data_IF_273119964925
#
_entry.id   IF_273119964925
#
_cell.length_a   1.000
_cell.length_b   1.000
_cell.length_c   1.000
_cell.angle_alpha   90.00
_cell.angle_beta   90.00
_cell.angle_gamma   90.00
#
_symmetry.space_group_name_H-M   'P 1'
#
loop_
_entity.id
_entity.type
_entity.pdbx_description
1 polymer ?
#
# COMPACT_ATOMS: atom_id res chain seq x y z
N UNK A 1 -2.23 -20.41 -5.61
CA UNK A 1 -0.38 -20.53 -6.19
C UNK A 1 -0.34 -21.59 -7.10
N UNK A 2 0.31 -20.97 -7.54
CA UNK A 2 1.00 -21.43 -9.18
C UNK A 2 2.16 -22.08 -8.54
N UNK A 3 2.79 -23.35 -8.81
CA UNK A 3 4.26 -24.03 -8.13
C UNK A 3 4.77 -23.85 -9.89
N UNK A 4 5.60 -23.41 -10.12
CA UNK A 4 6.48 -23.55 -11.56
C UNK A 4 7.84 -24.47 -11.35
N UNK A 5 7.82 -25.37 -11.75
CA UNK A 5 9.06 -26.68 -11.94
C UNK A 5 9.84 -26.24 -13.49
N UNK A 6 10.91 -25.95 -13.39
CA UNK A 6 11.85 -25.92 -14.81
C UNK A 6 13.01 -26.95 -13.80
N UNK A 7 13.74 -27.45 -14.81
CA UNK A 7 14.57 -28.81 -14.37
C UNK A 7 16.13 -28.52 -13.05
N UNK A 8 15.74 -27.26 -13.18
CA UNK A 8 17.30 -26.67 -12.15
C UNK A 8 16.25 -25.68 -11.00
N UNK A 9 15.36 -25.17 -11.20
CA UNK A 9 14.31 -24.64 -9.95
C UNK A 9 12.86 -24.87 -9.98
N UNK A 10 12.83 -24.74 -9.02
CA UNK A 10 10.81 -24.34 -8.07
C UNK A 10 10.98 -23.60 -7.37
N UNK A 11 9.88 -22.59 -8.21
CA UNK A 11 9.22 -21.83 -7.50
C UNK A 11 7.68 -21.52 -7.52
N UNK A 12 7.16 -20.92 -6.44
CA UNK A 12 5.61 -20.48 -6.16
C UNK A 12 5.25 -19.27 -6.88
N UNK A 13 4.22 -19.14 -7.17
CA UNK A 13 3.60 -17.75 -7.51
C UNK A 13 2.47 -17.15 -7.12
N UNK A 14 1.64 -16.49 -6.60
CA UNK A 14 0.02 -15.66 -6.77
C UNK A 14 -0.99 -16.54 -7.79
N UNK A 15 -2.05 -16.62 -7.51
CA UNK A 15 -2.62 -16.81 -8.87
C UNK A 15 -4.21 -16.27 -8.51
N UNK A 16 -4.24 -15.31 -7.50
CA UNK A 16 -4.91 -14.45 -6.79
C UNK A 16 -4.67 -13.41 -5.93
N UNK A 17 -5.17 -12.46 -5.93
CA UNK A 17 -5.49 -11.28 -4.82
C UNK A 17 -4.93 -11.85 -3.43
N UNK A 18 -6.18 -12.77 -3.11
CA UNK A 18 -5.81 -12.94 -1.12
C UNK A 18 -4.38 -13.75 -1.18
N UNK A 19 -3.45 -14.50 -2.35
CA UNK A 19 -2.50 -14.80 -2.06
C UNK A 19 -1.09 -13.62 -1.91
N UNK A 20 -1.48 -12.48 -2.06
CA UNK A 20 -0.44 -11.70 -2.49
C UNK A 20 -0.31 -10.74 -0.94
N UNK A 21 0.63 -10.81 -0.96
CA UNK A 21 1.42 -10.15 0.18
C UNK A 21 1.49 -8.90 0.30
N UNK A 22 0.92 -7.98 1.52
CA UNK A 22 1.06 -6.34 1.95
C UNK A 22 2.49 -6.10 1.07
N UNK A 23 3.87 -6.67 1.59
CA UNK A 23 5.03 -6.82 1.20
C UNK A 23 5.09 -6.21 -0.42
N UNK A 24 4.64 -7.45 -0.96
CA UNK A 24 4.77 -8.03 -2.16
C UNK A 24 3.90 -7.02 -2.75
N UNK A 25 2.86 -6.22 -2.22
CA UNK A 25 2.35 -5.18 -3.08
C UNK A 25 2.87 -3.60 -2.94
N UNK A 26 3.48 -3.36 -1.68
CA UNK A 26 3.91 -2.42 -1.77
C UNK A 26 5.44 -2.51 -2.67
N UNK A 27 6.10 -3.47 -2.49
CA UNK A 27 7.19 -3.52 -3.57
C UNK A 27 6.76 -2.90 -4.93
N UNK A 28 6.24 -3.88 -5.66
CA UNK A 28 5.18 -3.84 -7.02
C UNK A 28 5.43 -2.07 -6.95
N UNK A 29 4.51 -1.14 -6.15
CA UNK A 29 3.80 -0.24 -6.18
C UNK A 29 5.12 0.69 -6.43
N UNK A 30 6.44 0.50 -5.70
CA UNK A 30 7.54 1.09 -5.52
C UNK A 30 8.08 1.05 -7.18
N UNK A 31 7.99 -0.20 -7.45
CA UNK A 31 9.33 -0.18 -8.74
C UNK A 31 8.73 0.00 -9.81
N UNK A 32 6.91 0.06 -9.89
CA UNK A 32 6.12 0.44 -10.77
C UNK A 32 6.41 2.14 -11.44
N UNK A 33 6.52 2.49 -10.19
CA UNK A 33 6.76 4.33 -10.36
C UNK A 33 8.18 4.46 -10.59
N UNK A 34 9.01 4.03 -10.20
CA UNK A 34 10.62 3.83 -11.01
C UNK A 34 10.76 3.90 -12.84
N UNK A 35 9.92 2.61 -12.83
CA UNK A 35 9.62 2.41 -14.63
C UNK A 35 9.32 3.42 -14.87
N UNK A 36 8.10 4.17 -14.45
CA UNK A 36 7.16 5.06 -15.40
C UNK A 36 8.21 6.19 -15.72
N UNK A 37 8.87 6.48 -14.50
CA UNK A 37 9.97 7.73 -15.00
C UNK A 37 10.85 7.56 -15.44
N UNK A 38 11.29 6.64 -16.01
CA UNK A 38 12.49 6.19 -17.03
C UNK A 38 12.33 5.99 -18.55
N UNK A 39 13.01 6.47 -19.56
CA UNK A 39 13.84 7.01 -20.81
C UNK A 39 13.00 5.58 -21.26
N UNK A 40 12.52 4.19 -21.15
CA UNK A 40 12.67 3.01 -22.08
C UNK A 40 11.71 3.20 -22.97
N UNK A 41 11.63 2.88 -24.02
CA UNK A 41 10.48 2.49 -24.97
C UNK A 41 9.55 1.93 -24.60
N UNK A 42 8.24 1.97 -25.18
CA UNK A 42 6.93 1.30 -24.94
C UNK A 42 7.04 -0.14 -24.81
N UNK A 43 7.74 -1.20 -25.79
CA UNK A 43 8.27 -2.55 -25.58
C UNK A 43 9.13 -2.82 -24.80
N UNK A 44 10.34 -1.79 -24.31
CA UNK A 44 10.71 -2.49 -23.30
C UNK A 44 10.41 -2.06 -22.01
N UNK A 45 9.61 -1.01 -21.54
CA UNK A 45 8.98 -1.45 -20.33
C UNK A 45 7.86 -2.53 -20.18
N UNK A 46 6.76 -3.04 -21.57
CA UNK A 46 6.48 -4.08 -20.74
C UNK A 46 7.38 -5.37 -20.64
N UNK A 47 8.13 -5.65 -20.90
CA UNK A 47 9.05 -6.65 -20.88
C UNK A 47 9.82 -5.99 -19.60
N UNK A 48 10.02 -5.19 -19.01
CA UNK A 48 10.76 -5.47 -17.92
C UNK A 48 10.02 -5.11 -16.64
N UNK A 49 9.01 -4.54 -16.72
CA UNK A 49 7.21 -4.47 -16.35
C UNK A 49 7.12 -5.93 -15.52
N UNK A 50 7.00 -7.00 -16.70
CA UNK A 50 6.73 -8.32 -16.16
C UNK A 50 7.69 -8.96 -15.19
N UNK A 51 9.26 -9.06 -15.86
CA UNK A 51 10.14 -9.68 -14.89
C UNK A 51 10.18 -9.18 -13.69
N UNK A 52 10.24 -7.31 -13.32
CA UNK A 52 9.98 -6.90 -11.94
C UNK A 52 9.01 -7.56 -11.18
N UNK A 53 8.03 -7.93 -11.83
CA UNK A 53 6.29 -8.31 -11.07
C UNK A 53 6.74 -9.70 -10.52
N UNK A 54 7.10 -10.68 -11.79
CA UNK A 54 7.69 -12.00 -11.21
C UNK A 54 8.92 -11.91 -10.29
N UNK A 55 9.75 -11.33 -10.52
CA UNK A 55 10.73 -11.10 -9.10
C UNK A 55 10.17 -10.65 -7.79
N UNK A 56 9.20 -9.85 -7.34
CA UNK A 56 8.35 -9.68 -6.18
C UNK A 56 7.31 -10.64 -5.58
N UNK A 57 6.72 -11.36 -6.91
CA UNK A 57 5.87 -11.99 -6.43
C UNK A 57 6.26 -13.42 -6.09
N UNK A 58 7.77 -14.05 -7.34
CA UNK A 58 8.07 -15.55 -7.26
C UNK A 58 8.79 -15.76 -5.41
N UNK A 59 8.03 -16.77 -4.48
CA UNK A 59 8.88 -17.48 -3.44
C UNK A 59 9.84 -17.26 -3.24
N UNK A 60 10.76 -17.45 -4.31
CA UNK A 60 12.91 -17.19 -4.44
C UNK A 60 12.61 -16.10 -5.90
N UNK A 61 13.59 -14.75 -5.65
CA UNK A 61 13.87 -14.26 -6.86
C UNK A 61 15.08 -14.75 -6.94
N UNK A 62 16.02 -15.57 -6.68
CA UNK A 62 17.21 -15.82 -7.44
C UNK A 62 17.07 -17.17 -8.44
N UNK A 63 16.22 -17.95 -7.99
CA UNK A 63 15.64 -18.86 -9.09
C UNK A 63 14.82 -18.40 -10.37
N UNK A 64 14.39 -16.92 -10.47
CA UNK A 64 14.42 -16.67 -11.74
C UNK A 64 15.83 -16.13 -12.71
N UNK A 65 17.07 -16.14 -11.85
CA UNK A 65 18.25 -15.75 -12.67
C UNK A 65 18.50 -16.88 -14.05
N UNK A 66 17.67 -18.23 -13.47
CA UNK A 66 17.85 -19.38 -14.21
C UNK A 66 16.79 -19.69 -15.10
N UNK A 67 15.82 -18.99 -14.74
CA UNK A 67 14.62 -19.08 -16.20
C UNK A 67 14.68 -18.27 -17.14
N UNK A 68 14.18 -19.19 -18.27
CA UNK A 68 14.43 -18.75 -19.85
C UNK A 68 13.86 -17.95 -19.83
N UNK A 69 13.89 -16.66 -20.90
CA UNK A 69 12.85 -15.55 -21.10
C UNK A 69 11.12 -15.66 -21.64
N UNK A 70 11.45 -17.25 -22.24
CA UNK A 70 10.01 -17.63 -23.02
C UNK A 70 9.18 -18.23 -21.81
N UNK A 71 9.69 -18.98 -20.67
CA UNK A 71 9.30 -19.57 -19.55
C UNK A 71 8.99 -18.17 -18.42
N UNK A 72 9.05 -17.23 -18.66
CA UNK A 72 8.89 -16.06 -18.20
C UNK A 72 6.95 -15.33 -18.56
N UNK A 73 7.44 -14.82 -19.86
CA UNK A 73 5.69 -14.67 -20.73
C UNK A 73 4.62 -15.30 -20.48
N UNK A 74 5.43 -17.05 -20.68
CA UNK A 74 3.96 -18.44 -20.03
C UNK A 74 3.25 -17.80 -19.03
N UNK A 75 4.53 -18.06 -17.99
CA UNK A 75 4.12 -17.31 -16.63
C UNK A 75 3.12 -16.39 -16.12
N UNK A 76 3.50 -15.08 -16.62
CA UNK A 76 2.82 -13.58 -16.66
C UNK A 76 1.30 -13.64 -17.13
N UNK A 77 0.82 -14.71 -18.46
CA UNK A 77 -0.24 -14.78 -19.12
C UNK A 77 -0.89 -15.81 -18.05
N UNK A 78 -0.54 -16.97 -17.41
CA UNK A 78 -1.42 -17.61 -16.33
C UNK A 78 -1.36 -16.95 -14.34
N UNK A 79 -0.84 -15.41 -15.02
CA UNK A 79 -1.05 -14.50 -13.54
C UNK A 79 -2.20 -13.38 -14.94
N UNK A 80 -3.84 -13.66 -14.95
CA UNK A 80 -4.28 -12.48 -15.50
C UNK A 80 -5.17 -11.72 -14.19
N UNK A 81 -4.95 -11.94 -13.18
CA UNK A 81 -5.10 -11.42 -11.85
C UNK A 81 -4.72 -10.04 -11.53
N UNK A 82 -3.35 -10.21 -12.06
CA UNK A 82 -2.59 -8.83 -11.68
C UNK A 82 -3.32 -7.48 -13.03
N UNK A 83 -3.66 -7.82 -13.83
CA UNK A 83 -4.43 -6.89 -14.59
C UNK A 83 -5.90 -6.63 -14.36
N UNK A 84 -6.19 -7.36 -13.17
CA UNK A 84 -7.72 -6.81 -12.60
C UNK A 84 -7.62 -6.80 -11.16
N UNK A 85 -7.03 -5.54 -10.79
CA UNK A 85 -6.94 -5.36 -9.16
C UNK A 85 -8.44 -5.23 -8.60
N UNK A 86 -8.91 -5.81 -7.83
CA UNK A 86 -10.01 -5.47 -7.09
C UNK A 86 -9.98 -4.56 -6.84
N UNK A 87 -11.26 -3.62 -6.33
CA UNK A 87 -11.46 -1.94 -5.71
C UNK A 87 -11.53 -2.48 -4.45
N UNK A 88 -10.37 -2.78 -3.57
CA UNK A 88 -9.76 -2.38 -2.07
C UNK A 88 -10.18 -1.86 -1.40
N UNK A 89 -11.10 -0.83 -1.60
CA UNK A 89 -11.93 0.41 -0.89
C UNK A 89 -13.60 -0.76 -0.65
N UNK A 90 -13.91 -1.52 -1.19
CA UNK A 90 -15.01 -1.91 -1.89
C UNK A 90 -15.26 -3.18 -0.78
N UNK A 91 -13.69 -4.06 -0.81
CA UNK A 91 -13.91 -4.94 -0.03
C UNK A 91 -14.32 -4.93 1.59
N UNK A 92 -14.69 -5.98 2.09
CA UNK A 92 -15.46 -5.81 3.69
C UNK A 92 -14.08 -5.84 4.38
N UNK A 93 -14.15 -5.21 5.58
CA UNK A 93 -13.54 -5.66 6.66
C UNK A 93 -13.11 -6.93 7.14
N UNK A 94 -11.79 -7.40 7.27
CA UNK A 94 -11.99 -8.84 7.46
C UNK A 94 -12.32 -8.79 9.39
N UNK A 95 -12.78 -9.55 9.78
CA UNK A 95 -13.23 -10.04 11.27
C UNK A 95 -12.10 -10.48 11.95
N UNK A 96 -11.40 -10.98 11.47
CA UNK A 96 -10.15 -11.89 11.76
C UNK A 96 -9.35 -11.47 10.93
N UNK A 97 -7.64 -11.21 11.26
CA UNK A 97 -7.00 -11.20 10.61
C UNK A 97 -5.50 -11.40 11.80
N UNK A 98 -4.63 -12.60 11.04
CA UNK A 98 -3.38 -13.29 11.67
C UNK A 98 -3.66 -13.81 13.08
N UNK A 99 -5.12 -14.41 13.05
CA UNK A 99 -6.01 -15.02 14.15
C UNK A 99 -6.34 -14.20 15.02
N UNK A 100 -6.20 -12.68 14.88
CA UNK A 100 -6.91 -12.04 16.40
C UNK A 100 -7.81 -11.09 15.55
N UNK A 101 -8.63 -10.07 16.48
CA UNK A 101 -10.06 -9.52 15.77
C UNK A 101 -9.22 -8.38 15.76
N UNK A 102 -9.52 -7.70 15.55
CA UNK A 102 -9.27 -6.12 15.22
C UNK A 102 -10.25 -5.29 15.56
N UNK A 103 -9.43 -4.42 16.87
CA UNK A 103 -10.26 -3.40 17.50
C UNK A 103 -11.53 -2.54 16.37
N UNK A 104 -12.63 -2.95 16.67
CA UNK A 104 -13.18 -2.30 15.52
C UNK A 104 -14.03 -0.67 16.10
N UNK A 105 -13.79 -0.48 17.50
CA UNK A 105 -14.30 0.89 18.43
C UNK A 105 -13.02 1.68 18.69
N UNK A 106 -12.05 2.43 17.45
CA UNK A 106 -10.88 2.99 17.81
C UNK A 106 -11.26 3.97 18.73
N UNK A 107 -12.39 4.25 19.75
CA UNK A 107 -12.48 5.60 20.77
C UNK A 107 -11.87 4.87 22.08
N UNK A 108 -11.47 3.45 21.86
CA UNK A 108 -10.95 2.90 23.14
C UNK A 108 -9.07 2.50 22.89
N UNK A 109 -8.83 3.39 21.50
CA UNK A 109 -7.14 2.98 21.31
C UNK A 109 -6.71 4.58 22.28
N UNK A 110 -5.60 3.87 22.57
CA UNK A 110 -4.47 4.48 23.93
C UNK A 110 -3.89 5.56 22.95
N UNK A 111 -3.92 7.25 24.18
CA UNK A 111 -3.54 8.24 23.57
C UNK A 111 -2.32 8.21 22.68
N UNK A 112 -1.30 7.35 23.30
CA UNK A 112 0.27 7.16 22.66
C UNK A 112 -0.23 6.09 20.87
N UNK A 113 -1.37 5.38 20.65
CA UNK A 113 -1.39 5.13 19.42
C UNK A 113 -1.88 5.74 19.05
N UNK A 114 -3.04 7.28 18.95
CA UNK A 114 -2.65 8.26 18.15
C UNK A 114 -1.86 8.99 17.92
N UNK A 115 -1.26 9.17 19.05
CA UNK A 115 0.43 10.12 18.66
C UNK A 115 1.50 9.40 17.82
N UNK A 116 1.04 8.24 18.21
CA UNK A 116 2.35 7.52 17.12
C UNK A 116 1.76 7.70 15.60
N UNK A 117 0.48 7.81 15.34
CA UNK A 117 -0.26 7.94 13.72
C UNK A 117 0.21 9.34 13.85
N UNK A 118 -0.31 10.30 14.79
CA UNK A 118 -0.12 11.51 14.08
C UNK A 118 1.51 12.11 13.75
N UNK A 119 2.67 11.26 14.41
CA UNK A 119 4.13 11.15 13.74
C UNK A 119 4.03 10.51 12.55
N UNK A 120 3.23 9.72 12.19
CA UNK A 120 3.85 8.85 11.20
C UNK A 120 2.95 9.58 9.63
N UNK A 121 1.86 10.32 9.95
CA UNK A 121 1.49 11.54 8.83
C UNK A 121 2.51 12.62 8.90
N UNK A 122 2.99 13.16 9.69
CA UNK A 122 3.88 14.32 9.52
C UNK A 122 5.18 14.00 9.25
N UNK A 123 5.68 12.71 9.20
CA UNK A 123 6.47 12.09 8.45
C UNK A 123 6.55 12.07 7.15
N UNK A 124 5.39 11.43 6.95
CA UNK A 124 4.94 11.75 5.30
C UNK A 124 4.63 12.83 4.84
N UNK A 125 4.50 13.33 5.52
CA UNK A 125 3.87 15.36 5.04
C UNK A 125 5.40 16.18 5.05
N UNK A 126 6.59 15.86 5.58
CA UNK A 126 7.80 16.14 5.78
C UNK A 126 8.43 15.84 4.24
N UNK A 127 8.02 14.62 4.12
CA UNK A 127 8.72 13.93 2.75
C UNK A 127 8.19 14.14 1.60
N UNK A 128 6.94 15.26 1.49
CA UNK A 128 5.87 15.75 0.42
C UNK A 128 5.52 13.95 -0.25
N UNK A 129 5.30 12.98 0.58
CA UNK A 129 4.14 11.68 0.16
C UNK A 129 3.35 11.89 0.66
N UNK A 130 2.18 11.52 -0.56
CA UNK A 130 1.12 11.29 0.01
C UNK A 130 0.56 10.52 1.02
N UNK A 131 -0.39 11.21 1.88
CA UNK A 131 -1.02 10.24 3.28
C UNK A 131 -1.93 9.42 2.48
N UNK A 132 -2.06 8.47 2.19
CA UNK A 132 -2.91 7.55 1.82
C UNK A 132 -3.13 6.12 2.47
N UNK A 133 -4.19 5.27 2.02
CA UNK A 133 -3.97 3.58 3.21
C UNK A 133 -3.00 2.72 2.58
N UNK A 134 -2.59 3.23 1.23
CA UNK A 134 -1.35 2.47 0.87
C UNK A 134 -0.32 2.36 0.89
N UNK A 135 0.36 3.60 1.58
CA UNK A 135 1.70 4.12 2.18
C UNK A 135 1.39 3.82 3.77
N UNK A 136 0.62 4.46 4.30
CA UNK A 136 0.43 4.11 5.98
C UNK A 136 -0.22 2.72 6.01
N UNK A 137 0.07 1.81 5.09
CA UNK A 137 -0.91 0.44 5.73
C UNK A 137 -0.14 -0.47 6.86
N UNK A 138 0.87 -0.48 6.69
CA UNK A 138 1.89 -1.06 7.62
C UNK A 138 2.03 -0.16 8.68
N UNK A 139 2.35 1.09 9.09
CA UNK A 139 2.96 1.81 10.01
C UNK A 139 1.07 1.80 11.00
N UNK A 140 0.31 1.94 10.05
CA UNK A 140 -1.01 1.96 10.89
C UNK A 140 -1.48 0.73 11.41
N UNK A 141 -1.62 0.12 10.68
CA UNK A 141 -1.93 -1.57 11.03
C UNK A 141 -0.84 -2.36 12.08
N UNK A 142 0.51 -1.79 12.43
CA UNK A 142 1.06 -2.17 12.88
C UNK A 142 0.68 -1.44 14.67
N UNK A 143 0.54 0.01 14.52
CA UNK A 143 -0.18 0.32 16.10
C UNK A 143 -1.02 0.28 16.70
N UNK A 144 -2.14 -0.22 15.59
CA UNK A 144 -3.21 -0.80 15.79
C UNK A 144 -3.83 -2.15 16.33
N UNK A 145 -3.23 -3.09 15.64
CA UNK A 145 -2.53 -4.47 15.73
C UNK A 145 -1.96 -4.89 17.04
N UNK A 146 -0.63 -4.13 17.16
CA UNK A 146 0.11 -4.40 18.18
C UNK A 146 -0.48 -5.27 19.07
N UNK A 147 -1.20 -4.33 19.87
CA UNK A 147 -2.08 -4.87 21.06
C UNK A 147 -2.65 -6.30 21.40
N UNK A 148 -3.29 -6.05 20.26
CA UNK A 148 -3.79 -7.68 20.06
C UNK A 148 -2.79 -8.69 19.21
N UNK A 149 -2.28 -8.60 18.97
CA UNK A 149 -1.13 -9.68 18.48
C UNK A 149 -0.14 -9.84 19.40
N UNK A 150 0.87 -8.40 20.18
CA UNK A 150 1.70 -8.91 21.28
C UNK A 150 1.17 -9.08 22.63
N UNK A 151 -0.52 -9.30 22.93
CA UNK A 151 -1.08 -9.17 23.98
C UNK A 151 -0.88 -8.08 24.94
N UNK A 152 0.22 -6.82 24.62
CA UNK A 152 0.94 -5.70 25.63
C UNK A 152 0.25 -4.77 24.87
N UNK A 153 0.81 -3.75 25.95
CA UNK A 153 0.33 -2.01 25.68
C UNK A 153 1.55 -1.92 24.94
N UNK A 154 1.40 -1.11 23.81
CA UNK A 154 2.59 -0.01 22.88
C UNK A 154 2.86 0.90 23.77
N UNK A 155 3.75 0.95 24.30
CA UNK A 155 4.95 2.02 25.26
C UNK A 155 5.33 2.94 24.20
N UNK A 156 6.01 2.09 23.42
CA UNK A 156 7.26 2.46 22.81
C UNK A 156 6.94 2.24 21.34
N UNK A 157 7.44 3.10 20.42
CA UNK A 157 7.76 3.15 18.69
C UNK A 157 8.69 2.01 18.33
N UNK A 158 9.62 1.91 18.99
CA UNK A 158 10.74 0.71 18.77
C UNK A 158 10.18 -0.55 18.70
N UNK A 159 8.68 -0.70 19.36
CA UNK A 159 8.46 -2.61 19.26
C UNK A 159 7.66 -3.10 17.70
N UNK A 160 7.34 -1.67 17.37
CA UNK A 160 6.46 -1.95 16.35
C UNK A 160 7.09 -2.46 15.12
N UNK A 161 8.99 -2.44 15.15
CA UNK A 161 9.40 -3.35 14.59
C UNK A 161 9.43 -4.83 14.57
N UNK A 162 9.14 -5.19 15.66
CA UNK A 162 8.82 -6.39 16.09
C UNK A 162 7.49 -7.61 15.54
N UNK A 163 6.63 -6.58 14.58
CA UNK A 163 5.49 -7.08 14.09
C UNK A 163 5.44 -6.80 12.78
N UNK A 164 6.44 -5.78 12.19
CA UNK A 164 6.19 -4.92 11.04
C UNK A 164 6.29 -6.37 9.61
N UNK A 165 7.32 -7.40 10.33
CA UNK A 165 7.28 -8.54 9.33
C UNK A 165 6.02 -8.96 9.04
N UNK A 166 4.99 -9.59 10.60
CA UNK A 166 4.17 -10.41 10.37
C UNK A 166 3.06 -9.61 9.77
N UNK A 167 2.85 -8.46 9.96
CA UNK A 167 1.95 -7.32 9.36
C UNK A 167 2.27 -7.43 7.30
N UNK A 168 3.69 -7.51 7.14
CA UNK A 168 4.05 -7.25 5.72
C UNK A 168 3.45 -8.76 4.82
N UNK A 169 3.68 -9.85 6.17
CA UNK A 169 2.66 -11.28 5.49
C UNK A 169 1.51 -11.22 5.39
N UNK A 170 0.57 -10.44 5.48
CA UNK A 170 -0.36 -10.10 5.98
C UNK A 170 -1.27 -9.94 4.58
N UNK A 171 -2.49 -11.11 3.91
CA UNK A 171 -3.23 -10.73 2.66
C UNK A 171 -3.15 -9.11 2.43
N UNK A 172 -2.91 -8.50 1.00
CA UNK A 172 -3.33 -7.27 0.86
C UNK A 172 -4.62 -7.27 0.91
N UNK A 173 -5.83 -8.21 0.23
CA UNK A 173 -7.20 -7.64 0.33
C UNK A 173 -7.80 -7.88 2.06
N UNK A 174 -7.01 -8.10 2.78
CA UNK A 174 -7.64 -8.36 4.64
C UNK A 174 -6.92 -6.50 5.32
N UNK A 175 -5.71 -6.53 4.79
CA UNK A 175 -4.44 -5.57 5.20
C UNK A 175 -5.23 -4.11 4.64
N UNK A 176 -5.56 -3.89 3.53
CA UNK A 176 -5.68 -2.59 2.60
C UNK A 176 -7.10 -1.75 3.00
N UNK A 177 -8.39 -2.91 3.32
CA UNK A 177 -9.71 -2.66 3.90
C UNK A 177 -9.54 -2.37 5.40
N UNK A 178 -8.54 -2.98 6.06
CA UNK A 178 -8.42 -2.80 7.11
C UNK A 178 -7.64 -1.51 7.76
N UNK A 179 -6.23 -1.26 6.95
CA UNK A 179 -5.68 0.30 7.13
C UNK A 179 -7.01 1.63 6.36
N UNK A 180 -7.15 1.43 5.47
CA UNK A 180 -8.31 2.21 5.19
C UNK A 180 -9.28 2.56 6.28
N UNK A 181 -9.72 1.37 7.23
CA UNK A 181 -11.23 1.93 8.16
C UNK A 181 -10.26 2.48 9.00
N UNK A 182 -9.40 1.94 9.46
CA UNK A 182 -8.30 2.97 10.42
C UNK A 182 -7.88 4.33 10.36
N UNK A 183 -7.24 4.27 8.78
CA UNK A 183 -7.30 6.04 8.73
C UNK A 183 -8.81 6.81 8.61
N UNK A 184 -9.24 6.46 7.81
CA UNK A 184 -10.99 7.36 8.10
C UNK A 184 -11.30 6.93 9.35
N UNK A 185 -11.67 5.80 10.36
CA UNK A 185 -11.90 6.16 11.92
C UNK A 185 -10.64 7.26 12.98
N UNK A 186 -9.82 7.11 12.34
CA UNK A 186 -8.72 7.66 13.12
C UNK A 186 -9.52 9.53 13.33
N UNK A 187 -9.94 10.08 12.19
CA UNK A 187 -10.33 11.19 11.64
C UNK A 187 -11.86 11.53 12.34
N UNK A 188 -12.36 10.77 13.04
CA UNK A 188 -13.27 10.50 13.48
C UNK A 188 -13.24 10.90 15.41
N UNK A 189 -12.65 10.43 16.06
CA UNK A 189 -11.97 10.16 17.08
C UNK A 189 -11.26 11.72 17.80
N UNK A 190 -11.14 12.97 17.17
CA UNK A 190 -10.71 14.18 17.70
C UNK A 190 -11.94 15.05 18.41
N UNK A 191 -12.59 15.36 19.57
CA UNK A 191 -13.16 16.01 19.67
C UNK A 191 -12.51 17.50 20.01
N UNK A 192 -11.72 17.61 18.96
CA UNK A 192 -10.52 19.19 19.14
C UNK A 192 -11.22 20.20 18.27
N UNK A 193 -12.60 19.76 17.03
CA UNK A 193 -13.05 20.63 16.27
C UNK A 193 -12.00 21.13 14.63
N UNK A 194 -10.64 20.58 15.05
CA UNK A 194 -9.54 20.49 13.28
C UNK A 194 -9.26 19.33 13.17
N UNK A 195 -9.40 18.88 12.23
CA UNK A 195 -8.46 17.65 10.86
C UNK A 195 -9.22 18.73 9.64
N UNK A 196 -8.17 19.03 8.90
CA UNK A 196 -8.18 18.84 7.54
C UNK A 196 -6.85 18.43 6.85
N UNK A 197 -6.88 17.22 6.23
CA UNK A 197 -6.59 16.64 5.56
C UNK A 197 -7.80 15.82 4.90
N UNK A 198 -7.39 15.86 3.16
CA UNK A 198 -8.24 15.66 1.84
C UNK A 198 -7.51 13.95 2.18
N UNK A 199 -8.29 13.19 2.40
CA UNK A 199 -7.82 11.98 1.87
C UNK A 199 -7.63 11.82 0.33
N UNK A 200 -6.53 11.91 -0.07
CA UNK A 200 -6.60 11.78 -1.52
C UNK A 200 -7.09 10.04 -2.35
N UNK A 201 -8.19 10.04 -2.54
CA UNK A 201 -8.18 8.88 -3.20
C UNK A 201 -7.12 8.83 -4.61
N UNK A 202 -6.47 7.71 -4.73
CA UNK A 202 -5.79 7.93 -6.02
C UNK A 202 -6.74 7.69 -7.47
N UNK A 203 -6.67 8.32 -8.62
CA UNK A 203 -7.17 9.20 -9.30
C UNK A 203 -7.43 7.92 -10.39
N UNK A 204 -9.08 7.44 -10.38
CA UNK A 204 -9.25 6.06 -11.71
C UNK A 204 -8.92 6.77 -12.61
N UNK A 205 -8.12 6.73 -13.48
CA UNK A 205 -7.86 6.82 -15.49
C UNK A 205 -8.92 6.69 -16.39
N UNK A 206 -8.86 6.97 -17.17
CA UNK A 206 -9.64 6.66 -18.31
C UNK A 206 -9.19 5.39 -19.12
N UNK A 207 -9.99 4.41 -19.43
CA UNK A 207 -9.65 2.90 -20.21
C UNK A 207 -9.02 3.53 -21.84
N UNK A 208 -7.36 2.76 -21.66
CA UNK A 208 -7.27 2.26 -22.92
C UNK A 208 -6.80 1.21 -22.30
N UNK A 209 -6.20 0.20 -23.47
CA UNK A 209 -5.93 -0.93 -23.41
C UNK A 209 -4.67 -1.37 -22.81
N UNK A 210 -3.61 -0.99 -23.20
CA UNK A 210 -2.30 -0.53 -22.32
C UNK A 210 -2.17 0.16 -20.82
N UNK A 211 -3.08 0.50 -20.41
CA UNK A 211 -3.31 1.21 -19.19
C UNK A 211 -3.63 0.47 -17.84
N UNK A 212 -4.37 -1.40 -18.38
CA UNK A 212 -5.17 -2.37 -17.76
C UNK A 212 -4.60 -2.90 -16.50
N UNK A 213 -3.03 -3.40 -16.62
CA UNK A 213 -1.76 -3.43 -15.83
C UNK A 213 -2.36 -2.98 -14.32
N UNK A 214 -2.49 -1.86 -14.66
CA UNK A 214 -2.37 -0.60 -13.41
C UNK A 214 -3.55 0.40 -13.81
N UNK A 215 -4.56 0.13 -14.24
CA UNK A 215 -5.83 0.96 -13.97
C UNK A 215 -5.63 1.96 -12.50
N UNK A 216 -4.99 1.43 -11.89
CA UNK A 216 -4.57 2.15 -10.32
C UNK A 216 -3.37 2.88 -10.00
N UNK A 217 -2.37 2.35 -10.59
CA UNK A 217 -0.97 2.61 -9.85
C UNK A 217 -0.06 4.04 -10.83
N UNK A 218 -0.80 5.04 -11.54
CA UNK A 218 0.45 6.06 -11.48
C UNK A 218 0.08 6.98 -10.36
N UNK A 219 1.38 6.74 -10.22
CA UNK A 219 1.66 8.22 -8.82
C UNK A 219 1.11 9.22 -9.08
N UNK A 220 0.20 9.99 -8.30
CA UNK A 220 -0.30 11.36 -8.62
C UNK A 220 0.72 12.46 -8.87
N UNK A 221 1.05 13.08 -10.08
CA UNK A 221 1.58 13.85 -10.33
C UNK A 221 1.07 15.01 -9.67
N UNK A 222 1.86 15.59 -8.15
CA UNK A 222 1.69 16.65 -7.39
C UNK A 222 0.20 17.20 -7.11
N UNK A 223 -0.46 16.37 -6.40
CA UNK A 223 -1.57 17.43 -5.51
C UNK A 223 -0.89 18.49 -4.49
N UNK A 224 -1.14 19.91 -5.03
CA UNK A 224 -0.60 21.03 -4.03
C UNK A 224 -1.88 21.00 -2.61
N UNK A 225 -1.03 21.29 -1.73
CA UNK A 225 -1.55 21.84 -0.82
C UNK A 225 -2.16 22.37 -0.49
N UNK A 226 -3.55 22.99 -0.38
CA UNK A 226 -4.40 24.13 0.08
C UNK A 226 -4.36 24.37 1.30
N UNK A 227 -3.06 25.54 1.43
CA UNK A 227 -2.67 25.59 2.44
C UNK A 227 -3.85 27.57 2.73
N UNK A 228 -4.77 26.98 3.84
CA UNK A 228 -5.81 28.02 4.26
C UNK A 228 -5.60 29.69 4.45
N UNK A 229 -4.20 29.66 4.89
CA UNK A 229 -3.44 30.61 5.39
C UNK A 229 -3.06 32.00 4.66
N UNK A 230 -2.99 31.68 3.35
CA UNK A 230 -2.12 32.24 2.01
C UNK A 230 -3.47 33.27 1.50
N UNK A 231 -4.59 33.54 2.20
CA UNK A 231 -5.85 34.66 1.96
C UNK A 231 -5.68 35.64 2.42
N UNK A 232 -4.71 36.34 3.46
CA UNK A 232 -4.67 37.89 3.64
C UNK A 232 -3.89 38.42 3.08
N UNK A 233 -4.18 38.77 1.80
CA UNK A 233 -3.37 39.83 1.23
C UNK A 233 -4.68 40.68 0.41
N UNK A 234 -5.37 41.48 1.65
CA UNK A 234 -5.63 43.03 1.65
C UNK A 234 -4.99 43.86 2.71
N UNK A 235 -4.10 44.85 1.93
CA UNK A 235 -3.75 45.72 2.78
C UNK A 235 -4.44 46.78 2.18
N UNK A 236 -4.26 47.43 3.84
CA UNK A 236 -5.53 48.97 3.37
C UNK A 236 -5.33 49.87 2.82
N UNK A 237 -5.40 50.26 1.98
CA UNK A 237 -5.19 51.53 0.78
C UNK A 237 -5.05 52.69 2.48
N UNK A 238 -3.71 53.65 2.15
CA UNK A 238 -4.08 54.92 2.47
C UNK A 238 -5.01 55.78 1.94
N UNK A 239 -5.57 56.72 2.85
CA UNK A 239 -5.83 58.18 3.18
C UNK A 239 -5.65 58.83 4.44
#
# INVERSE_FOLDING_TARGET
MLTIKTPDVTFTVPTEWPEVTLKQFIDLSSRSAKLVNSDLNETQIGSAYKRQALEVLASDANALIQVMAGIEDDTIDRMPFLSQPPDFLSLPVPEVIAGVKPPQELGMCTLFQKWTVDEFVNELADEELSVNYMTMAVSILSVYLYPALMNARLSDRSQLTEITAQIEALPVTEALPLAHFFLTNYRSSTSSGQTTFILSHPKQPSKTWRSRWFLNWKPIKNMRWYRPWLRTGASPLSR
#
